data_IF_393520727728
#
_entry.id   IF_393520727728
#
_cell.length_a   1.000
_cell.length_b   1.000
_cell.length_c   1.000
_cell.angle_alpha   90.00
_cell.angle_beta   90.00
_cell.angle_gamma   90.00
#
_symmetry.space_group_name_H-M   'P 1'
#
loop_
_entity.id
_entity.type
_entity.pdbx_description
1 polymer ?
#
# COMPACT_ATOMS: atom_id res chain seq x y z
N UNK A 1 1.80 7.70 14.25
CA UNK A 1 2.90 7.06 14.11
C UNK A 1 3.08 5.69 14.74
N UNK A 2 3.70 4.83 14.18
CA UNK A 2 3.96 2.97 14.83
C UNK A 2 4.78 3.38 15.70
N UNK A 3 5.22 4.41 16.35
CA UNK A 3 5.88 3.99 17.24
C UNK A 3 7.85 4.08 16.74
N UNK A 4 7.78 3.35 16.15
CA UNK A 4 9.53 3.14 14.74
C UNK A 4 9.85 4.43 14.19
N UNK A 5 11.52 4.38 14.02
CA UNK A 5 11.68 5.04 13.07
C UNK A 5 10.92 4.91 11.38
N UNK A 6 10.20 5.99 11.27
CA UNK A 6 9.23 5.82 9.78
C UNK A 6 8.86 7.39 9.46
N UNK A 7 7.91 6.99 7.88
CA UNK A 7 7.89 8.34 7.41
C UNK A 7 6.57 8.81 8.14
N UNK A 8 5.73 8.10 8.71
CA UNK A 8 4.16 8.72 9.72
C UNK A 8 4.92 9.54 10.44
N UNK A 9 6.20 9.19 11.01
CA UNK A 9 6.75 10.44 12.17
C UNK A 9 7.20 11.88 11.46
N UNK A 10 6.80 12.17 10.28
CA UNK A 10 7.10 13.06 9.29
C UNK A 10 6.01 13.82 9.08
N UNK A 11 4.98 14.92 9.77
CA UNK A 11 3.41 15.30 9.23
C UNK A 11 3.58 16.57 8.21
N UNK A 12 4.99 17.12 8.09
CA UNK A 12 4.79 18.05 7.39
C UNK A 12 5.47 17.37 6.31
N UNK A 13 5.79 16.10 5.84
CA UNK A 13 6.62 15.77 4.68
C UNK A 13 4.99 14.94 4.14
N UNK A 14 4.31 14.56 4.96
CA UNK A 14 3.30 13.64 4.23
C UNK A 14 2.03 14.77 4.23
N UNK A 15 2.06 15.93 5.03
CA UNK A 15 1.23 17.01 3.79
C UNK A 15 1.59 17.52 2.26
N UNK A 16 3.19 17.81 2.66
CA UNK A 16 3.56 18.31 1.42
C UNK A 16 3.59 16.98 0.20
N UNK A 17 3.26 15.76 0.57
CA UNK A 17 3.53 14.67 -0.23
C UNK A 17 1.53 14.76 -1.18
N UNK A 18 0.87 14.82 0.06
CA UNK A 18 -0.69 15.26 0.09
C UNK A 18 -0.97 16.40 -0.79
N UNK A 19 -0.06 17.52 -0.55
CA UNK A 19 -0.14 18.80 -1.74
C UNK A 19 0.10 18.50 -2.93
N UNK A 20 1.04 17.53 -3.12
CA UNK A 20 1.68 17.61 -4.56
C UNK A 20 0.63 16.46 -5.41
N UNK A 21 0.09 15.55 -4.53
CA UNK A 21 -0.74 14.75 -5.23
C UNK A 21 -1.85 15.75 -5.65
N UNK A 22 -2.47 16.33 -4.59
CA UNK A 22 -3.93 17.27 -5.09
C UNK A 22 -3.44 18.12 -6.08
N UNK A 23 -1.96 19.26 -6.46
CA UNK A 23 -2.58 19.79 -6.91
C UNK A 23 -1.63 19.71 -8.73
N UNK A 24 -1.28 18.60 -8.64
CA UNK A 24 -0.76 17.89 -9.98
C UNK A 24 -2.20 17.33 -10.25
N UNK A 25 -2.69 17.07 -9.93
CA UNK A 25 -3.82 16.11 -9.84
C UNK A 25 -3.58 14.32 -10.46
N UNK A 26 -2.33 13.94 -10.23
CA UNK A 26 -1.99 12.45 -10.11
C UNK A 26 -3.20 11.31 -9.78
N UNK A 27 -2.70 10.81 -11.71
CA UNK A 27 -3.78 9.63 -10.93
C UNK A 27 -3.12 8.69 -10.89
N UNK A 28 -3.64 7.14 -10.71
CA UNK A 28 -3.24 5.86 -10.54
C UNK A 28 -1.91 5.76 -9.35
N UNK A 29 -2.12 6.43 -8.33
CA UNK A 29 -1.03 6.59 -7.59
C UNK A 29 -0.80 5.29 -6.48
N UNK A 30 0.10 4.52 -6.66
CA UNK A 30 0.10 3.06 -5.50
C UNK A 30 1.41 3.02 -4.78
N UNK A 31 1.34 2.92 -3.56
CA UNK A 31 2.82 3.14 -3.03
C UNK A 31 3.33 1.41 -2.37
N UNK A 32 4.26 1.09 -3.12
CA UNK A 32 5.03 0.26 -2.95
C UNK A 32 6.35 0.34 -2.00
N UNK A 33 5.95 -0.59 -0.19
CA UNK A 33 6.70 -0.11 0.73
C UNK A 33 7.77 -1.27 1.41
N UNK A 34 8.59 -0.81 2.02
CA UNK A 34 9.60 -1.93 2.89
C UNK A 34 9.84 -1.44 4.66
N UNK A 35 11.07 -1.90 4.06
CA UNK A 35 11.47 -1.59 5.32
C UNK A 35 10.90 -2.65 7.18
N UNK A 36 10.13 -3.01 7.10
CA UNK A 36 9.38 -3.69 8.11
C UNK A 36 9.19 -4.97 8.37
N UNK A 37 10.21 -5.68 7.73
CA UNK A 37 10.29 -7.39 7.86
C UNK A 37 9.13 -7.67 8.01
N UNK A 38 7.91 -7.37 6.99
CA UNK A 38 6.55 -7.77 7.42
C UNK A 38 5.61 -7.81 6.26
N UNK A 39 4.75 -8.34 5.80
CA UNK A 39 4.02 -7.60 4.71
C UNK A 39 2.73 -7.54 5.22
N UNK A 40 1.96 -6.01 4.73
CA UNK A 40 0.32 -5.84 4.95
C UNK A 40 0.28 -4.58 3.57
N UNK A 41 -0.80 -4.96 3.88
CA UNK A 41 -1.88 -3.21 2.73
C UNK A 41 -2.40 -2.61 4.02
N UNK A 42 -2.31 -1.01 3.37
CA UNK A 42 -2.87 -0.17 4.48
C UNK A 42 -3.73 0.72 3.30
N UNK A 43 -4.51 1.52 3.46
CA UNK A 43 -5.37 2.51 2.55
C UNK A 43 -5.73 3.73 3.89
N UNK A 44 -5.28 4.63 2.89
CA UNK A 44 -5.48 6.26 3.80
C UNK A 44 -6.74 6.85 3.07
N UNK A 45 -7.33 7.32 3.69
CA UNK A 45 -8.92 8.43 3.13
C UNK A 45 -9.14 9.45 3.49
N UNK A 46 -8.18 9.95 4.37
CA UNK A 46 -8.75 11.48 5.11
C UNK A 46 -7.36 12.58 4.81
N UNK A 47 -6.68 12.26 3.56
CA UNK A 47 -6.18 13.47 2.84
C UNK A 47 -6.55 14.39 1.97
N UNK A 48 -8.19 14.03 2.13
CA UNK A 48 -8.98 14.43 0.86
C UNK A 48 -8.81 14.32 -0.75
N UNK A 49 -8.30 13.31 -0.61
CA UNK A 49 -7.36 13.04 -2.13
C UNK A 49 -8.68 11.17 -2.11
N UNK A 50 -8.81 10.74 -3.59
CA UNK A 50 -8.74 9.71 -3.85
C UNK A 50 -8.04 8.43 -2.62
N UNK A 51 -8.42 7.44 -1.98
CA UNK A 51 -8.00 6.80 -1.47
C UNK A 51 -6.92 5.92 -1.32
N UNK A 52 -5.28 6.38 -1.26
CA UNK A 52 -4.43 6.03 -1.40
C UNK A 52 -4.04 4.82 -0.40
N UNK A 53 -3.58 3.56 -1.43
CA UNK A 53 -2.69 2.30 -1.54
C UNK A 53 -1.48 2.14 -0.57
N UNK A 54 -1.32 1.38 -0.34
CA UNK A 54 0.13 0.62 -0.19
C UNK A 54 0.28 -0.74 0.27
N UNK A 55 1.10 -1.02 -0.45
CA UNK A 55 1.74 -2.60 -0.29
C UNK A 55 2.91 -3.08 0.26
N UNK A 56 2.84 -2.90 1.28
CA UNK A 56 4.43 -3.18 2.26
C UNK A 56 4.92 -4.75 1.95
N UNK A 57 6.08 -4.82 1.42
CA UNK A 57 6.79 -6.42 1.45
C UNK A 57 8.00 -5.97 1.70
N UNK A 58 8.35 -7.16 2.73
CA UNK A 58 9.65 -7.18 3.42
C UNK A 58 10.32 -8.12 3.61
N UNK A 59 9.46 -9.01 4.48
CA UNK A 59 10.22 -9.96 4.57
C UNK A 59 10.93 -10.80 3.65
N UNK A 60 11.99 -10.73 2.68
CA UNK A 60 12.26 -11.81 1.77
C UNK A 60 13.14 -12.57 2.29
N UNK A 61 13.66 -12.01 3.53
CA UNK A 61 15.17 -12.98 4.03
C UNK A 61 15.34 -12.70 6.05
N UNK A 62 14.34 -11.61 6.30
CA UNK A 62 14.39 -11.26 7.81
C UNK A 62 13.11 -10.93 7.84
N UNK A 63 12.66 -11.14 9.40
CA UNK A 63 11.34 -11.45 9.61
C UNK A 63 10.93 -10.32 11.38
N UNK A 64 10.04 -10.09 11.61
CA UNK A 64 9.49 -9.33 12.95
C UNK A 64 8.46 -9.55 13.26
N UNK A 65 7.88 -10.50 13.92
CA UNK A 65 6.62 -11.09 14.71
C UNK A 65 5.98 -10.39 15.42
N UNK A 66 5.76 -8.76 15.63
CA UNK A 66 5.86 -7.92 16.58
C UNK A 66 5.23 -6.51 15.90
N UNK A 67 4.13 -6.56 15.03
CA UNK A 67 3.70 -5.20 13.83
C UNK A 67 2.98 -4.44 14.78
N UNK A 68 3.52 -3.29 14.93
CA UNK A 68 3.39 -2.31 15.64
C UNK A 68 1.88 -1.64 15.07
N UNK A 69 1.29 -0.64 16.15
CA UNK A 69 -0.64 -0.45 15.88
C UNK A 69 -0.57 0.42 14.57
N UNK A 70 -1.42 0.23 13.68
CA UNK A 70 -1.39 0.54 12.31
C UNK A 70 -2.84 1.44 12.12
N UNK A 71 -3.50 2.11 12.06
CA UNK A 71 -4.57 2.59 11.51
C UNK A 71 -4.86 2.64 10.25
N UNK A 72 -4.07 2.37 9.40
CA UNK A 72 -4.34 2.68 8.07
C UNK A 72 -4.54 1.09 7.63
N UNK A 73 -4.03 0.01 8.28
CA UNK A 73 -3.68 -1.52 8.14
C UNK A 73 -5.54 -1.90 7.34
N UNK A 74 -5.14 -2.66 6.35
CA UNK A 74 -6.75 -3.18 6.35
C UNK A 74 -6.13 -5.19 6.67
N UNK A 75 -6.74 -5.85 7.30
CA UNK A 75 -6.92 -6.96 7.12
C UNK A 75 -5.89 -7.63 8.53
N UNK A 76 -5.20 -8.61 8.03
CA UNK A 76 -4.00 -8.87 8.63
C UNK A 76 -2.52 -8.44 8.34
N UNK A 77 -1.91 -9.46 9.09
CA UNK A 77 -0.04 -8.97 8.52
C UNK A 77 0.17 -10.53 8.53
N UNK A 78 1.15 -10.35 7.53
CA UNK A 78 2.28 -11.54 7.00
C UNK A 78 3.62 -11.37 7.57
N UNK A 79 3.74 -12.59 8.92
CA UNK A 79 5.11 -12.39 9.66
C UNK A 79 6.30 -13.25 9.16
N UNK A 80 5.94 -13.57 7.99
CA UNK A 80 6.60 -14.49 7.74
C UNK A 80 7.92 -14.70 6.23
N UNK A 81 8.59 -15.16 5.12
CA UNK A 81 9.44 -15.06 4.14
C UNK A 81 7.90 -14.73 3.20
N UNK A 82 8.04 -13.15 2.64
CA UNK A 82 7.37 -13.18 1.43
C UNK A 82 7.95 -12.57 0.42
N UNK A 83 7.40 -12.15 -1.11
CA UNK A 83 7.13 -11.11 -1.77
C UNK A 83 5.73 -10.44 -2.53
N UNK A 84 6.01 -9.49 -2.55
CA UNK A 84 4.83 -8.51 -3.22
C UNK A 84 4.91 -8.90 -5.05
N UNK A 85 3.89 -9.26 -5.32
CA UNK A 85 3.30 -8.84 -6.93
C UNK A 85 1.88 -8.22 -7.04
N UNK A 86 2.17 -7.42 -8.48
CA UNK A 86 1.33 -6.44 -8.88
C UNK A 86 0.69 -7.02 -9.71
N UNK A 87 -0.70 -7.83 -10.42
CA UNK A 87 -1.22 -8.33 -11.41
C UNK A 87 -1.99 -6.76 -11.91
N UNK A 88 -1.62 -6.51 -13.37
CA UNK A 88 -2.49 -5.51 -14.05
C UNK A 88 -2.94 -5.93 -15.38
N UNK A 89 -4.56 -5.81 -15.20
CA UNK A 89 -5.12 -6.69 -16.90
C UNK A 89 -5.64 -5.01 -16.89
N UNK A 90 -4.72 -4.90 -18.40
CA UNK A 90 -4.62 -4.06 -19.32
C UNK A 90 -5.61 -3.87 -20.32
N UNK A 91 -5.96 -5.30 -20.52
CA UNK A 91 -7.27 -5.73 -21.53
C UNK A 91 -8.28 -4.99 -21.19
N UNK A 92 -8.85 -4.75 -20.32
CA UNK A 92 -10.05 -4.25 -19.75
C UNK A 92 -10.25 -2.55 -20.05
N UNK A 93 -11.26 -1.80 -20.08
CA UNK A 93 -11.46 -0.38 -20.30
C UNK A 93 -11.19 0.42 -18.49
N UNK A 94 -11.36 -0.04 -17.71
CA UNK A 94 -11.13 -0.17 -16.43
C UNK A 94 -10.27 -0.93 -15.85
N UNK A 95 -8.64 -0.98 -16.11
CA UNK A 95 -7.42 -1.94 -15.72
C UNK A 95 -8.04 -2.69 -14.37
N UNK A 96 -8.38 -3.81 -13.79
CA UNK A 96 -8.09 -4.37 -12.65
C UNK A 96 -6.58 -4.56 -11.95
N UNK A 97 -6.53 -4.37 -10.94
CA UNK A 97 -4.92 -4.21 -10.26
C UNK A 97 -5.13 -5.41 -9.08
N UNK A 98 -4.35 -6.37 -9.26
CA UNK A 98 -4.39 -7.17 -7.95
C UNK A 98 -3.41 -7.07 -7.62
N UNK A 99 -2.92 -6.49 -6.01
CA UNK A 99 -2.30 -7.09 -5.37
C UNK A 99 -2.16 -7.93 -4.49
N UNK A 100 -1.06 -8.88 -4.17
CA UNK A 100 -0.91 -10.11 -4.21
C UNK A 100 0.62 -9.57 -2.84
N UNK A 101 0.57 -10.32 -1.74
CA UNK A 101 1.55 -11.09 -1.50
C UNK A 101 1.52 -12.63 -1.06
N UNK A 102 3.19 -12.79 -1.20
CA UNK A 102 3.20 -14.44 -1.71
C UNK A 102 4.03 -15.11 -0.58
N UNK A 103 4.23 -15.87 -0.40
CA UNK A 103 5.37 -16.87 0.63
C UNK A 103 6.27 -17.28 -0.52
N UNK A 104 7.05 -18.02 0.11
CA UNK A 104 8.37 -18.25 -1.11
C UNK A 104 8.44 -19.49 -1.42
N UNK A 105 7.32 -19.90 -1.39
CA UNK A 105 6.78 -21.17 -2.45
C UNK A 105 5.32 -20.66 -3.46
N UNK A 106 5.45 -19.42 -3.61
CA UNK A 106 4.22 -19.01 -3.88
C UNK A 106 2.99 -19.21 -3.50
N UNK A 107 2.89 -19.71 -2.54
CA UNK A 107 1.31 -19.58 -2.14
C UNK A 107 1.20 -18.26 -1.61
N UNK A 108 -0.58 -18.31 -1.79
CA UNK A 108 -0.75 -16.61 -1.83
C UNK A 108 -1.58 -16.34 -0.43
N UNK A 109 -1.12 -15.23 0.23
CA UNK A 109 -1.25 -15.48 1.56
C UNK A 109 -2.22 -14.07 1.94
N UNK A 110 -1.42 -13.01 1.40
CA UNK A 110 -3.03 -11.73 1.42
C UNK A 110 -3.08 -11.32 -0.15
N UNK A 111 -4.27 -10.99 -0.26
CA UNK A 111 -4.95 -10.60 -1.94
C UNK A 111 -5.39 -9.01 -1.50
N UNK A 112 -5.43 -8.28 -2.51
CA UNK A 112 -6.48 -7.04 -1.98
C UNK A 112 -6.93 -7.17 -4.05
N UNK A 113 -7.94 -6.21 -4.52
CA UNK A 113 -8.42 -6.10 -5.95
C UNK A 113 -8.60 -4.38 -5.58
N UNK A 114 -8.27 -3.63 -6.90
CA UNK A 114 -8.82 -2.62 -6.81
C UNK A 114 -8.88 -2.28 -8.84
N UNK A 115 -9.86 -1.28 -9.06
CA UNK A 115 -10.01 -0.74 -10.18
C UNK A 115 -8.84 0.30 -10.20
N UNK A 116 -8.64 0.88 -11.53
CA UNK A 116 -7.76 2.17 -12.18
C UNK A 116 -8.39 3.14 -11.82
N UNK A 117 -9.98 3.04 -11.89
CA UNK A 117 -11.15 4.34 -11.92
C UNK A 117 -11.04 4.70 -10.37
N UNK A 118 -10.42 3.62 -9.43
CA UNK A 118 -10.65 4.08 -7.59
C UNK A 118 -9.37 4.66 -7.48
N UNK A 119 -8.14 5.22 -8.34
CA UNK A 119 -7.15 5.66 -8.14
C UNK A 119 -7.33 7.09 -8.80
N UNK A 120 -8.15 8.13 -9.15
CA UNK A 120 -8.23 9.09 -9.93
C UNK A 120 -8.85 10.39 -9.04
N UNK A 121 -8.54 11.18 -8.70
CA UNK A 121 -9.53 12.33 -8.19
C UNK A 121 -10.74 12.31 -8.48
N UNK A 122 -12.00 12.56 -7.65
CA UNK A 122 -13.44 13.12 -8.60
C UNK A 122 -13.20 13.64 -9.49
N UNK A 123 -14.10 13.42 -10.33
CA UNK A 123 -14.41 14.50 -11.58
C UNK A 123 -15.09 15.88 -11.20
N UNK A 124 -14.14 16.53 -11.25
CA UNK A 124 -15.22 18.05 -11.20
C UNK A 124 -15.89 18.14 -12.30
#
# INVERSE_FOLDING_TARGET
GTGWENWSNFPAEQERLATLLRTTAANGVLFLTGDTHRAQFSKRTDLGLYPLWEVNSSGLTENVDWPAPDRSRLGGVYTEDNYGLLRINWSETDPEITMEIRAVDNDLVLQNTIRLSELQPAIQ
#
